data_IF_107213765016
#
_entry.id   IF_107213765016
#
_cell.length_a   1.000
_cell.length_b   1.000
_cell.length_c   1.000
_cell.angle_alpha   90.00
_cell.angle_beta   90.00
_cell.angle_gamma   90.00
#
_symmetry.space_group_name_H-M   'P 1'
#
loop_
_entity.id
_entity.type
_entity.pdbx_description
1 polymer ?
#
# COMPACT_ATOMS: atom_id res chain seq x y z
N UNK A 1 -4.65 -3.27 0.98
CA UNK A 1 -4.31 -3.83 -0.32
C UNK A 1 -5.84 -3.63 -1.43
N UNK A 2 -5.15 -2.78 -2.25
CA UNK A 2 -6.15 -2.39 -3.37
C UNK A 2 -5.32 -3.22 -4.74
N UNK A 3 -6.52 -3.78 -5.48
CA UNK A 3 -6.62 -4.13 -7.06
C UNK A 3 -6.48 -2.78 -8.00
N UNK A 4 -5.64 -2.75 -8.48
CA UNK A 4 -5.85 -1.34 -9.65
C UNK A 4 -5.13 -1.75 -10.94
N UNK A 5 -5.60 -0.73 -11.81
CA UNK A 5 -5.14 -0.70 -13.50
C UNK A 5 -4.22 0.40 -13.45
N UNK A 6 -2.82 0.23 -14.14
CA UNK A 6 -2.20 1.12 -14.25
C UNK A 6 -2.54 2.22 -15.76
N UNK A 7 -2.75 3.05 -15.49
CA UNK A 7 -2.79 4.02 -16.44
C UNK A 7 -2.28 4.86 -16.99
N UNK A 8 -0.99 4.62 -16.24
CA UNK A 8 0.82 6.00 -16.67
C UNK A 8 1.54 5.27 -15.51
N UNK A 9 2.82 5.48 -16.11
CA UNK A 9 3.67 4.36 -15.25
C UNK A 9 4.82 5.51 -15.79
N UNK A 10 5.87 6.35 -14.71
CA UNK A 10 7.04 7.24 -14.74
C UNK A 10 7.66 6.54 -14.08
N UNK A 11 9.30 6.62 -14.53
CA UNK A 11 10.60 5.99 -13.61
C UNK A 11 11.45 7.46 -13.84
N UNK A 12 12.15 8.06 -12.80
CA UNK A 12 13.16 8.57 -12.39
C UNK A 12 14.11 8.08 -11.76
N UNK A 13 15.39 8.70 -12.14
CA UNK A 13 16.32 8.29 -11.05
C UNK A 13 17.13 9.71 -10.18
N UNK A 14 16.37 11.26 -11.05
CA UNK A 14 16.78 12.05 -10.80
C UNK A 14 15.67 13.07 -10.63
N UNK A 15 15.98 14.24 -9.98
CA UNK A 15 15.21 14.90 -9.50
C UNK A 15 15.15 15.91 -10.74
N UNK A 16 14.06 16.75 -10.66
CA UNK A 16 14.12 18.45 -12.00
C UNK A 16 15.95 18.86 -12.22
N UNK A 17 16.51 19.10 -11.44
CA UNK A 17 17.50 19.78 -11.32
C UNK A 17 18.55 18.84 -11.53
N UNK A 18 18.20 17.48 -12.11
CA UNK A 18 19.26 16.65 -12.61
C UNK A 18 20.42 15.58 -11.52
N UNK A 19 20.06 16.11 -10.20
CA UNK A 19 20.53 15.30 -9.18
C UNK A 19 19.94 13.83 -8.77
N UNK A 20 20.56 13.42 -8.54
CA UNK A 20 20.39 11.89 -8.33
C UNK A 20 19.80 11.44 -7.08
N UNK A 21 18.01 10.76 -7.21
CA UNK A 21 17.56 10.52 -5.98
C UNK A 21 18.34 9.47 -4.86
N UNK A 22 18.11 10.41 -3.47
CA UNK A 22 18.83 9.25 -2.79
C UNK A 22 18.13 9.59 -1.29
N UNK A 23 17.91 8.36 -0.48
CA UNK A 23 17.37 7.84 0.47
C UNK A 23 17.50 8.62 1.47
N UNK A 24 17.26 8.94 3.04
CA UNK A 24 18.27 9.41 4.16
C UNK A 24 19.04 9.33 4.11
N UNK A 25 19.25 7.96 4.46
CA UNK A 25 20.67 7.16 4.51
C UNK A 25 22.03 7.11 3.45
N UNK A 26 21.35 7.75 2.38
CA UNK A 26 22.16 8.21 1.10
C UNK A 26 22.18 7.20 0.05
N UNK A 27 21.56 5.97 0.12
CA UNK A 27 21.01 4.69 -1.29
C UNK A 27 20.56 5.35 -2.24
N UNK A 28 21.24 5.33 -3.62
CA UNK A 28 20.62 5.75 -4.49
C UNK A 28 19.21 5.20 -4.80
N UNK A 29 18.01 5.33 -5.66
CA UNK A 29 16.67 4.93 -5.73
C UNK A 29 16.22 5.00 -7.40
N UNK A 30 15.28 4.30 -7.38
CA UNK A 30 14.62 4.62 -8.66
C UNK A 30 12.77 5.28 -8.48
N UNK A 31 12.85 6.19 -8.49
CA UNK A 31 11.48 6.46 -8.04
C UNK A 31 10.50 6.10 -8.94
N UNK A 32 9.50 5.44 -8.52
CA UNK A 32 8.21 5.09 -9.52
C UNK A 32 7.26 5.91 -9.56
N UNK A 33 6.53 6.20 -10.54
CA UNK A 33 5.56 7.26 -10.21
C UNK A 33 4.31 6.85 -11.02
N UNK A 34 3.34 6.15 -10.20
CA UNK A 34 1.83 5.47 -11.50
C UNK A 34 0.67 6.59 -10.82
N UNK A 35 0.12 6.83 -12.16
CA UNK A 35 -1.48 7.04 -12.17
C UNK A 35 -2.21 5.50 -12.22
N UNK A 36 -3.04 5.26 -11.68
CA UNK A 36 -4.82 4.20 -11.96
C UNK A 36 -6.48 4.86 -11.85
N UNK A 37 -6.52 3.42 -12.14
CA UNK A 37 -7.86 3.95 -12.55
C UNK A 37 -8.86 4.40 -11.42
N UNK A 38 -8.61 3.78 -10.07
CA UNK A 38 -9.21 4.65 -8.92
C UNK A 38 -8.76 5.79 -8.24
N UNK A 39 -7.80 5.92 -8.66
CA UNK A 39 -7.26 7.23 -7.92
C UNK A 39 -7.17 8.53 -9.14
N UNK A 40 -7.88 8.11 -10.63
CA UNK A 40 -7.29 9.12 -11.27
C UNK A 40 -6.81 9.77 -11.83
N UNK A 41 -6.63 11.36 -12.04
CA UNK A 41 -5.36 12.19 -12.19
C UNK A 41 -4.16 12.26 -11.59
N UNK A 42 -4.61 11.70 -9.96
CA UNK A 42 -3.70 11.73 -9.25
C UNK A 42 -2.12 10.67 -9.44
N UNK A 43 -1.17 10.95 -8.60
CA UNK A 43 0.16 10.40 -9.00
C UNK A 43 0.68 9.98 -7.49
N UNK A 44 0.81 8.88 -7.59
CA UNK A 44 1.17 8.07 -6.40
C UNK A 44 2.26 7.92 -6.89
N UNK A 45 3.33 7.91 -5.86
CA UNK A 45 4.56 7.66 -6.10
C UNK A 45 5.65 6.57 -4.98
N UNK A 46 6.19 5.69 -5.42
CA UNK A 46 6.35 4.50 -4.54
C UNK A 46 8.07 4.36 -4.86
N UNK A 47 8.62 3.01 -4.84
CA UNK A 47 10.50 3.19 -4.76
C UNK A 47 9.90 2.02 -6.07
N UNK A 48 11.57 1.90 -6.63
CA UNK A 48 11.31 1.19 -7.81
C UNK A 48 12.25 -0.10 -7.16
N UNK A 49 11.38 -1.32 -7.63
CA UNK A 49 12.25 -2.57 -7.57
C UNK A 49 12.18 -3.71 -8.41
N UNK A 50 12.64 -5.02 -8.31
CA UNK A 50 12.23 -6.36 -9.08
C UNK A 50 10.90 -6.06 -9.59
N UNK A 51 10.26 -6.59 -8.13
CA UNK A 51 8.85 -6.67 -8.73
C UNK A 51 7.70 -5.61 -9.51
N UNK A 52 8.35 -4.56 -9.67
CA UNK A 52 7.42 -3.49 -9.94
C UNK A 52 8.35 -2.52 -11.21
N UNK A 53 9.52 -3.08 -11.67
CA UNK A 53 10.60 -3.12 -12.41
C UNK A 53 10.29 -3.23 -14.26
N UNK A 54 9.27 -3.67 -14.29
CA UNK A 54 8.54 -4.26 -15.73
C UNK A 54 7.24 -3.81 -15.98
N UNK A 55 6.50 -2.82 -14.56
CA UNK A 55 4.98 -2.46 -14.88
C UNK A 55 5.26 -1.07 -16.29
N UNK A 56 3.97 -1.87 -16.88
CA UNK A 56 3.72 -0.83 -18.01
C UNK A 56 2.19 -0.27 -17.95
N UNK A 57 1.50 0.54 -18.52
CA UNK A 57 0.21 1.11 -18.76
C UNK A 57 -0.72 -0.18 -19.13
N UNK A 58 -1.54 -0.07 -18.33
CA UNK A 58 -2.92 -1.41 -18.86
C UNK A 58 -2.49 -2.69 -17.82
N UNK A 59 -1.63 -2.92 -17.01
CA UNK A 59 -1.50 -4.05 -16.18
C UNK A 59 -1.88 -3.38 -15.16
N UNK A 60 -2.39 -4.74 -14.32
CA UNK A 60 -3.09 -4.82 -13.20
C UNK A 60 -2.47 -5.46 -12.05
N UNK A 61 -2.49 -4.11 -10.90
CA UNK A 61 -1.82 -4.87 -9.58
C UNK A 61 -1.89 -4.74 -8.79
N UNK A 62 -1.46 -5.25 -7.70
CA UNK A 62 -2.13 -5.29 -6.38
C UNK A 62 -1.11 -4.21 -5.55
N UNK A 63 -1.51 -2.77 -4.86
CA UNK A 63 -0.56 -1.98 -4.11
C UNK A 63 -1.07 -1.99 -2.98
N UNK A 64 -0.10 -1.43 -1.61
CA UNK A 64 -0.71 -0.49 -0.93
C UNK A 64 -0.50 1.30 -0.82
N UNK A 65 -1.92 1.53 -0.63
CA UNK A 65 -1.73 3.18 -0.85
C UNK A 65 -2.15 3.69 0.52
N UNK A 66 -1.06 4.84 0.55
CA UNK A 66 -0.65 5.21 2.12
C UNK A 66 -0.60 6.87 1.62
N UNK A 67 -1.51 7.72 2.48
CA UNK A 67 -1.22 9.35 2.27
C UNK A 67 -0.80 9.59 3.14
N UNK A 68 0.69 10.53 2.64
CA UNK A 68 1.38 11.46 3.99
C UNK A 68 1.43 12.46 3.26
N UNK A 69 0.60 13.59 4.20
CA UNK A 69 0.07 15.16 4.13
C UNK A 69 -0.89 15.42 2.63
N UNK A 70 -0.09 15.86 1.39
CA UNK A 70 -0.78 16.02 0.47
C UNK A 70 -0.28 15.46 -0.58
N UNK A 71 0.71 13.92 -0.70
CA UNK A 71 1.04 13.30 -1.23
C UNK A 71 0.24 11.89 -1.15
N UNK A 72 0.01 11.03 -1.94
CA UNK A 72 0.01 9.53 -2.02
C UNK A 72 1.20 8.84 -2.53
N UNK A 73 1.04 7.81 -1.94
CA UNK A 73 2.31 7.16 -1.72
C UNK A 73 1.69 5.58 -1.79
N UNK A 74 2.80 4.64 -2.89
CA UNK A 74 2.28 3.47 -2.89
C UNK A 74 3.59 2.33 -2.36
N UNK A 75 3.15 1.25 -1.84
CA UNK A 75 4.25 0.23 -1.29
C UNK A 75 3.64 -1.36 -1.71
N UNK A 76 4.59 -1.96 -2.55
CA UNK A 76 4.07 -3.19 -2.44
C UNK A 76 3.86 -4.14 -1.03
N UNK A 77 2.68 -4.89 -0.94
CA UNK A 77 2.36 -6.00 -0.09
C UNK A 77 3.72 -6.53 0.50
N UNK A 78 3.98 -6.49 1.62
CA UNK A 78 5.40 -7.63 1.81
C UNK A 78 4.96 -9.01 2.11
N UNK A 79 5.79 -9.69 0.77
CA UNK A 79 6.02 -11.08 0.65
C UNK A 79 5.58 -11.70 2.16
N UNK A 80 6.35 -11.43 3.26
CA UNK A 80 5.91 -12.01 4.29
C UNK A 80 4.37 -11.45 4.92
N UNK A 81 4.14 -10.61 5.31
CA UNK A 81 2.71 -10.27 5.14
C UNK A 81 1.75 -11.36 4.29
N UNK A 82 1.72 -10.98 3.10
CA UNK A 82 1.29 -11.71 2.14
C UNK A 82 1.13 -13.66 2.36
N UNK A 83 2.56 -14.17 2.59
CA UNK A 83 2.56 -15.23 3.32
C UNK A 83 2.02 -15.44 4.44
N UNK A 84 1.63 -14.93 5.32
CA UNK A 84 0.74 -14.76 6.89
C UNK A 84 -0.17 -14.99 6.34
N UNK A 85 -0.90 -14.18 5.33
CA UNK A 85 -2.53 -14.36 5.58
C UNK A 85 -2.70 -15.54 4.62
N UNK A 86 -1.97 -15.62 3.60
CA UNK A 86 -1.89 -17.44 2.63
C UNK A 86 -2.47 -18.17 4.14
N UNK A 87 -1.87 -17.98 4.63
CA UNK A 87 -1.14 -20.20 6.16
C UNK A 87 -2.66 -20.00 6.61
N UNK A 88 -3.40 -18.31 6.88
CA UNK A 88 -3.97 -18.16 8.18
C UNK A 88 -5.17 -18.80 6.73
N UNK A 89 -5.32 -18.38 6.15
CA UNK A 89 -6.97 -18.59 5.05
C UNK A 89 -7.02 -20.32 4.79
N UNK A 90 -5.39 -20.97 4.64
CA UNK A 90 -5.19 -21.77 4.09
C UNK A 90 -5.77 -22.69 5.58
N UNK A 91 -5.35 -22.81 6.70
CA UNK A 91 -5.25 -23.15 8.20
C UNK A 91 -6.67 -23.04 8.78
N UNK A 92 -7.14 -22.28 8.43
CA UNK A 92 -8.92 -22.19 8.32
C UNK A 92 -9.71 -22.74 7.55
N UNK A 93 -9.17 -22.98 6.36
CA UNK A 93 -10.16 -23.96 5.35
C UNK A 93 -9.62 -25.36 5.57
N UNK A 94 -8.31 -25.48 6.10
CA UNK A 94 -8.05 -27.32 6.63
C UNK A 94 -8.87 -27.16 7.90
N UNK A 95 -8.85 -26.57 8.91
CA UNK A 95 -10.18 -26.77 9.98
C UNK A 95 -11.53 -26.84 9.65
N UNK A 96 -12.14 -26.27 8.98
CA UNK A 96 -13.11 -26.02 8.33
C UNK A 96 -13.19 -27.58 7.66
N UNK A 97 -12.39 -28.31 6.95
CA UNK A 97 -12.23 -29.52 6.25
C UNK A 97 -12.29 -30.35 7.46
N UNK A 98 -11.65 -30.26 8.58
CA UNK A 98 -11.05 -31.03 9.52
C UNK A 98 -12.12 -31.56 10.57
N UNK A 99 -13.69 -30.70 10.38
CA UNK A 99 -14.98 -30.94 11.22
C UNK A 99 -14.56 -29.92 12.45
N UNK A 100 -13.57 -29.09 12.41
CA UNK A 100 -13.57 -27.86 13.11
C UNK A 100 -14.62 -27.15 12.91
N UNK A 101 -15.33 -27.06 13.82
CA UNK A 101 -15.93 -25.64 13.82
C UNK A 101 -14.96 -24.65 14.35
N UNK A 102 -15.33 -23.34 13.32
CA UNK A 102 -14.59 -21.87 12.97
C UNK A 102 -14.71 -21.03 14.49
N UNK A 103 -14.01 -20.78 15.26
CA UNK A 103 -13.76 -20.66 16.30
C UNK A 103 -13.67 -18.61 16.03
N UNK A 104 -14.49 -18.05 15.59
CA UNK A 104 -14.69 -16.56 15.42
C UNK A 104 -14.32 -16.17 16.91
N UNK A 105 -13.02 -15.71 16.38
CA UNK A 105 -12.47 -14.62 17.63
C UNK A 105 -12.50 -13.68 17.19
N UNK A 106 -14.02 -13.13 17.73
CA UNK A 106 -14.15 -11.56 17.35
C UNK A 106 -13.35 -10.84 18.43
N UNK A 107 -12.26 -9.98 16.82
CA UNK A 107 -11.57 -9.08 17.09
C UNK A 107 -12.54 -8.25 17.45
N UNK A 108 -12.24 -7.85 19.32
CA UNK A 108 -12.50 -6.70 19.74
C UNK A 108 -12.29 -5.33 18.84
N UNK A 109 -13.14 -4.60 18.51
CA UNK A 109 -12.93 -3.01 17.96
C UNK A 109 -12.86 -2.14 19.01
N UNK A 110 -11.84 -1.58 19.17
CA UNK A 110 -11.79 -0.31 19.95
C UNK A 110 -12.58 0.18 20.16
N UNK A 111 -13.67 0.79 20.94
CA UNK A 111 -14.70 1.81 20.91
C UNK A 111 -14.30 3.20 20.28
N UNK A 112 -15.51 3.53 19.31
CA UNK A 112 -15.59 5.12 18.99
C UNK A 112 -15.07 6.17 19.59
N UNK A 113 -13.81 6.79 19.17
CA UNK A 113 -13.29 7.88 19.71
C UNK A 113 -13.76 8.66 19.66
N UNK A 114 -14.69 9.19 20.95
CA UNK A 114 -15.40 10.22 20.58
C UNK A 114 -15.12 11.12 20.13
N UNK A 115 -15.97 11.92 19.52
CA UNK A 115 -15.95 13.46 18.35
C UNK A 115 -14.97 14.06 19.42
N UNK A 116 -14.13 15.00 19.09
CA UNK A 116 -13.66 16.43 19.77
C UNK A 116 -14.34 17.14 19.17
N UNK A 117 -15.09 17.72 20.23
CA UNK A 117 -16.08 18.62 20.00
C UNK A 117 -15.00 19.89 20.18
N UNK A 118 -15.11 20.87 18.92
CA UNK A 118 -14.06 22.67 18.81
C UNK A 118 -14.54 23.28 19.93
N UNK A 119 -15.66 22.92 20.65
CA UNK A 119 -16.13 24.12 21.62
C UNK A 119 -15.28 24.35 22.84
N UNK A 120 -14.76 22.92 23.12
CA UNK A 120 -13.82 22.80 24.48
C UNK A 120 -12.57 23.01 24.52
N UNK A 121 -11.72 23.37 24.11
CA UNK A 121 -10.09 24.05 23.42
C UNK A 121 -10.01 25.60 24.03
N UNK A 122 -9.58 25.26 25.45
CA UNK A 122 -9.52 27.02 26.03
C UNK A 122 -7.73 27.50 25.23
N UNK A 123 -8.52 28.81 25.15
CA UNK A 123 -7.02 29.05 24.55
C UNK A 123 -6.06 29.44 25.37
#
# INVERSE_FOLDING_TARGET
MEKVTLTKVYRSTTNSEGQTLKTKDGREYTRVSIKTDKHGDVLLSGFGNRSNANWKEGDTVEIVVEQKGQYLNFSMPDEVALLKIRVEKLEAEAALRAGGTAVSQVVDTPAPVDEINPDKIPF
#
